data_IF_914532883276
#
_entry.id   IF_914532883276
#
_cell.length_a   1.000
_cell.length_b   1.000
_cell.length_c   1.000
_cell.angle_alpha   90.00
_cell.angle_beta   90.00
_cell.angle_gamma   90.00
#
_symmetry.space_group_name_H-M   'P 1'
#
loop_
_entity.id
_entity.type
_entity.pdbx_description
1 polymer ?
#
# COMPACT_ATOMS: atom_id res chain seq x y z
N UNK A 1 0.00 -3.32 13.13
CA UNK A 1 0.66 -2.14 11.74
C UNK A 1 -0.74 -1.39 11.87
N UNK A 2 -1.87 -1.88 11.52
CA UNK A 2 -2.90 -1.07 11.33
C UNK A 2 -3.26 0.11 12.44
N UNK A 3 -2.84 0.01 13.40
CA UNK A 3 -2.76 1.16 14.54
C UNK A 3 -1.66 2.11 14.08
N UNK A 4 -0.57 1.64 13.93
CA UNK A 4 0.18 2.42 13.45
C UNK A 4 -0.07 3.94 12.02
N UNK A 5 -0.46 3.02 10.95
CA UNK A 5 -1.02 3.69 9.93
C UNK A 5 -2.21 4.36 10.34
N UNK A 6 -2.90 3.67 10.98
CA UNK A 6 -4.37 4.72 11.25
C UNK A 6 -4.01 6.37 12.04
N UNK A 7 -2.86 5.59 12.83
CA UNK A 7 -2.69 7.21 13.57
C UNK A 7 -1.72 7.98 13.03
N UNK A 8 -0.69 7.49 11.86
CA UNK A 8 0.08 8.42 10.60
C UNK A 8 -0.78 9.42 10.23
N UNK A 9 -1.10 8.60 8.94
CA UNK A 9 -2.12 8.82 8.07
C UNK A 9 -3.34 8.20 8.01
N UNK A 10 -4.82 8.45 8.34
CA UNK A 10 -5.98 7.90 7.66
C UNK A 10 -6.18 7.62 6.49
N UNK A 11 -5.67 8.50 5.70
CA UNK A 11 -5.77 7.83 4.01
C UNK A 11 -4.54 7.18 3.04
N UNK A 12 -3.58 7.01 4.29
CA UNK A 12 -2.99 5.81 3.52
C UNK A 12 -3.45 4.35 4.39
N UNK A 13 -4.08 4.30 5.17
CA UNK A 13 -4.77 3.25 6.07
C UNK A 13 -6.09 2.86 5.09
N UNK A 14 -6.56 4.05 4.55
CA UNK A 14 -7.86 3.53 3.30
C UNK A 14 -6.95 2.74 2.03
N UNK A 15 -6.42 3.44 1.87
CA UNK A 15 -5.19 2.53 0.19
C UNK A 15 -4.89 1.57 0.22
N UNK A 16 -4.59 0.97 1.67
CA UNK A 16 -3.68 -0.33 2.15
C UNK A 16 -5.28 -1.63 2.04
N UNK A 17 -6.18 -0.85 2.88
CA UNK A 17 -7.42 -1.69 2.97
C UNK A 17 -7.83 -1.85 1.85
N UNK A 18 -8.20 -0.76 1.31
CA UNK A 18 -9.55 -1.19 0.30
C UNK A 18 -8.84 -1.07 -1.14
N UNK A 19 -7.58 -0.53 -1.59
CA UNK A 19 -6.50 -0.69 -2.20
C UNK A 19 -6.32 0.44 -3.32
N UNK A 20 -5.26 0.35 -4.22
CA UNK A 20 -4.74 1.56 -4.59
C UNK A 20 -5.80 2.64 -5.51
N UNK A 21 -5.88 3.99 -5.11
CA UNK A 21 -6.44 4.96 -5.58
C UNK A 21 -6.64 4.90 -7.93
N UNK A 22 -7.17 4.63 -7.84
CA UNK A 22 -7.51 4.88 -9.60
C UNK A 22 -7.48 5.79 -10.08
N UNK A 23 -6.14 6.17 -11.51
CA UNK A 23 -5.95 6.91 -11.95
C UNK A 23 -6.39 6.72 -13.39
N UNK A 24 -7.42 6.92 -13.65
CA UNK A 24 -7.76 6.85 -15.45
C UNK A 24 -7.34 7.36 -16.28
N UNK A 25 -7.20 8.72 -16.31
CA UNK A 25 -6.05 9.58 -17.03
C UNK A 25 -5.15 8.99 -17.69
N UNK A 26 -4.85 9.45 -19.02
CA UNK A 26 -3.00 9.43 -19.43
C UNK A 26 -1.98 10.10 -18.70
N UNK A 27 -0.64 9.94 -18.44
CA UNK A 27 0.11 10.59 -17.54
C UNK A 27 -0.40 12.16 -18.23
N UNK A 28 -0.24 12.27 -19.78
CA UNK A 28 -0.23 13.86 -20.19
C UNK A 28 -1.46 14.45 -19.90
N UNK A 29 -2.26 13.99 -19.46
CA UNK A 29 -3.49 14.51 -18.60
C UNK A 29 -3.86 14.79 -17.24
N UNK A 30 -2.86 14.44 -16.76
CA UNK A 30 -2.93 14.02 -14.90
C UNK A 30 -3.34 15.54 -14.26
N UNK A 31 -4.16 16.12 -13.54
CA UNK A 31 -4.33 16.37 -12.81
C UNK A 31 -3.46 17.02 -11.53
N UNK A 32 -3.68 17.99 -10.84
CA UNK A 32 -3.09 17.89 -9.36
C UNK A 32 -3.83 16.79 -8.64
N UNK A 33 -5.20 17.00 -8.64
CA UNK A 33 -5.65 15.56 -7.72
C UNK A 33 -4.71 13.97 -8.14
N UNK A 34 -5.11 13.82 -9.47
CA UNK A 34 -4.59 12.27 -9.99
C UNK A 34 -2.71 12.42 -9.32
N UNK A 35 -2.04 13.49 -9.68
CA UNK A 35 -0.65 13.64 -8.79
C UNK A 35 -0.48 13.03 -7.52
N UNK A 36 -1.46 13.19 -6.91
CA UNK A 36 -1.91 13.12 -5.54
C UNK A 36 -1.98 11.93 -5.39
N UNK A 37 -3.19 11.18 -6.15
CA UNK A 37 -3.97 10.26 -5.57
C UNK A 37 -2.89 8.97 -5.82
N UNK A 38 -1.63 9.42 -6.93
CA UNK A 38 -0.49 8.52 -7.14
C UNK A 38 0.48 8.37 -5.93
N UNK A 39 0.81 9.47 -5.24
CA UNK A 39 1.33 9.91 -4.28
C UNK A 39 1.75 9.45 -3.40
N UNK A 40 0.03 9.36 -2.88
CA UNK A 40 -0.52 8.27 -1.79
C UNK A 40 -0.32 7.13 -1.71
N UNK A 41 -0.50 6.52 -3.08
CA UNK A 41 -0.74 5.41 -3.29
C UNK A 41 0.98 5.07 -3.20
N UNK A 42 1.92 5.33 -3.59
CA UNK A 42 3.47 5.56 -3.54
C UNK A 42 3.76 5.27 -2.32
N UNK A 43 3.06 6.63 -1.37
CA UNK A 43 3.65 6.56 0.12
C UNK A 43 2.83 5.42 1.10
N UNK A 44 1.68 5.00 0.39
CA UNK A 44 1.67 3.65 0.42
C UNK A 44 2.60 2.36 0.69
N UNK A 45 2.66 2.37 -0.63
CA UNK A 45 3.74 0.88 -0.51
C UNK A 45 4.91 0.92 -0.21
N UNK A 46 5.79 2.53 0.38
CA UNK A 46 7.16 2.91 0.66
C UNK A 46 6.71 2.38 2.07
N UNK A 47 5.77 2.51 2.83
CA UNK A 47 5.56 2.94 4.19
C UNK A 47 5.17 1.05 4.37
N UNK A 48 5.15 0.39 3.72
CA UNK A 48 4.55 -1.38 3.61
C UNK A 48 5.86 -1.83 3.72
N UNK A 49 6.97 -1.48 2.43
CA UNK A 49 7.52 -1.83 2.27
C UNK A 49 8.96 -2.05 3.31
N UNK A 50 8.84 -0.09 3.93
CA UNK A 50 9.76 -0.31 5.37
C UNK A 50 9.35 -1.37 6.80
N UNK A 51 8.43 -1.35 6.78
CA UNK A 51 7.56 -2.54 7.59
C UNK A 51 8.12 -4.19 7.36
N UNK A 52 8.65 -4.48 6.09
CA UNK A 52 9.17 -5.71 5.56
C UNK A 52 10.12 -5.84 5.69
N UNK A 53 10.52 -7.08 6.34
CA UNK A 53 11.66 -7.49 6.47
C UNK A 53 12.46 -7.85 5.21
N UNK A 54 13.93 -7.84 4.98
CA UNK A 54 14.36 -8.14 3.65
C UNK A 54 13.86 -9.22 2.35
N UNK A 55 14.10 -10.60 3.59
CA UNK A 55 13.11 -11.83 3.72
C UNK A 55 11.79 -11.34 2.64
N UNK A 56 10.68 -10.74 3.65
CA UNK A 56 9.36 -10.43 3.17
C UNK A 56 9.32 -9.42 2.01
N UNK A 57 10.08 -8.13 1.93
CA UNK A 57 10.31 -7.41 0.79
C UNK A 57 10.67 -8.38 -0.63
N UNK A 58 11.69 -9.27 -0.41
CA UNK A 58 11.71 -9.71 -1.83
C UNK A 58 10.40 -10.89 -2.22
N UNK A 59 9.57 -11.43 -1.11
CA UNK A 59 8.22 -12.34 -1.25
C UNK A 59 7.14 -11.38 -1.61
N UNK A 60 7.10 -9.98 -1.38
CA UNK A 60 6.39 -8.82 -1.78
C UNK A 60 6.35 -8.10 -2.49
N UNK A 61 7.81 -8.38 -3.77
CA UNK A 61 8.46 -7.73 -4.79
C UNK A 61 7.65 -7.63 -5.67
N UNK A 62 7.05 -9.00 -5.62
CA UNK A 62 5.93 -10.01 -6.86
C UNK A 62 4.05 -9.37 -6.99
N UNK A 63 4.14 -8.10 -5.79
CA UNK A 63 2.96 -8.16 -5.27
C UNK A 63 2.63 -6.39 -6.31
N UNK A 64 1.28 -6.31 -6.90
CA UNK A 64 0.97 -5.53 -7.90
C UNK A 64 0.74 -4.17 -7.01
N UNK A 65 -0.39 -4.62 -5.91
CA UNK A 65 -1.18 -3.27 -5.11
C UNK A 65 -0.84 -3.59 -3.38
N UNK A 66 -0.68 -2.03 -3.02
CA UNK A 66 -0.60 -2.04 -1.53
C UNK A 66 -1.84 -2.87 -0.83
N UNK A 67 -2.67 -3.63 -1.23
CA UNK A 67 -3.17 -4.40 -0.49
C UNK A 67 -3.02 -5.58 -0.89
N UNK A 68 -2.48 -6.05 -1.35
CA UNK A 68 -1.42 -7.29 -1.95
C UNK A 68 -0.70 -7.48 -0.98
N UNK A 69 -0.09 -6.75 -0.63
CA UNK A 69 1.62 -6.29 0.20
C UNK A 69 0.80 -6.25 1.79
N UNK A 70 -0.17 -5.98 2.20
CA UNK A 70 -0.75 -5.81 3.10
C UNK A 70 -1.20 -6.91 3.80
N UNK A 71 -2.39 -7.56 2.80
CA UNK A 71 -2.21 -9.02 3.02
C UNK A 71 -1.53 -10.19 3.16
N UNK A 72 -0.48 -10.11 2.71
CA UNK A 72 0.94 -11.19 2.88
C UNK A 72 1.35 -11.10 4.30
N UNK A 73 1.41 -9.52 4.01
CA UNK A 73 1.76 -9.22 5.98
C UNK A 73 1.12 -9.36 6.97
N UNK A 74 -0.01 -9.75 6.84
CA UNK A 74 -1.07 -10.04 7.34
C UNK A 74 -1.23 -11.58 7.98
N UNK A 75 -1.37 -12.53 6.73
CA UNK A 75 -1.09 -13.67 7.08
C UNK A 75 0.25 -14.26 7.95
N UNK A 76 1.48 -13.66 7.44
CA UNK A 76 2.84 -13.38 7.63
C UNK A 76 2.93 -13.60 8.94
N UNK A 77 2.88 -11.75 9.92
CA UNK A 77 2.55 -11.89 10.96
C UNK A 77 1.42 -12.10 12.18
N UNK A 78 0.28 -12.45 11.90
CA UNK A 78 -0.77 -12.70 12.65
C UNK A 78 -1.35 -14.39 12.20
N UNK A 79 -1.15 -15.02 11.38
CA UNK A 79 -0.93 -16.55 11.27
C UNK A 79 -1.93 -16.73 10.95
N UNK A 80 -2.94 -16.16 10.15
CA UNK A 80 -4.23 -16.56 9.77
C UNK A 80 -3.77 -17.29 8.58
N UNK A 81 -3.72 -18.45 8.49
CA UNK A 81 -4.11 -19.63 7.76
C UNK A 81 -5.36 -19.81 7.74
N UNK A 82 -6.26 -20.42 6.90
CA UNK A 82 -7.03 -20.71 7.24
C UNK A 82 -7.35 -21.45 5.88
#
# INVERSE_FOLDING_TARGET
MEYFLQGHDYQIWSIVEEGDLLVTNEKAQWTDDDRKKISLNCKAKSILCCALSKKEFNRASACKSSMEMWEKLRITYEGTDK
#
